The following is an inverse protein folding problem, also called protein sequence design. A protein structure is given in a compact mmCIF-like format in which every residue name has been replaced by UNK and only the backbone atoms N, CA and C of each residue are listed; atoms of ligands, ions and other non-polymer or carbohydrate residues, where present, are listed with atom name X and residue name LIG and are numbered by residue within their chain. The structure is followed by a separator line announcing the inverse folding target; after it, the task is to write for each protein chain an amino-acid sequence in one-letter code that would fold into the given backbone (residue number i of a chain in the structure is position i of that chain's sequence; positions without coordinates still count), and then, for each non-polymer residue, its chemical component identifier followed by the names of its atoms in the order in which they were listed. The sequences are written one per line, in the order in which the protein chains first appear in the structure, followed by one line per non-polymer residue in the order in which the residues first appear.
data_IF_183797040009
#
_entry.id   IF_183797040009
#
_cell.length_a   1.000
_cell.length_b   1.000
_cell.length_c   1.000
_cell.angle_alpha   90.00
_cell.angle_beta   90.00
_cell.angle_gamma   90.00
#
_symmetry.space_group_name_H-M   'P 1'
#
loop_
_entity.id
_entity.type
_entity.pdbx_description
1 polymer ?
#
# COMPACT_ATOMS: atom_id res chain seq x y z
N UNK A 1 6.66 -39.75 29.96
CA UNK A 1 6.09 -38.83 28.98
C UNK A 1 7.22 -37.65 28.40
N UNK A 2 7.14 -38.29 27.15
CA UNK A 2 8.30 -37.29 26.51
C UNK A 2 7.49 -35.97 26.13
N UNK A 3 7.78 -34.79 26.25
CA UNK A 3 7.36 -33.48 25.50
C UNK A 3 7.87 -33.56 24.50
N UNK A 4 6.92 -33.15 23.40
CA UNK A 4 8.17 -33.22 21.81
C UNK A 4 7.91 -31.49 21.83
N UNK A 5 9.26 -31.40 21.85
CA UNK A 5 9.58 -29.98 21.49
C UNK A 5 9.63 -29.47 19.91
N UNK A 6 8.02 -29.27 19.61
CA UNK A 6 8.07 -28.37 18.57
C UNK A 6 8.39 -26.99 18.22
N UNK A 7 9.93 -27.23 18.00
CA UNK A 7 10.77 -25.81 17.21
C UNK A 7 10.09 -25.02 16.11
N UNK A 8 9.34 -23.76 16.84
CA UNK A 8 8.41 -23.13 15.48
C UNK A 8 9.45 -23.09 14.26
N UNK A 9 8.60 -23.78 13.03
CA UNK A 9 9.07 -23.40 11.91
C UNK A 9 9.78 -21.93 11.62
N UNK A 10 11.22 -21.75 11.39
CA UNK A 10 11.25 -20.42 10.99
C UNK A 10 10.64 -19.99 9.84
N UNK A 11 10.39 -18.67 9.22
CA UNK A 11 9.39 -17.95 8.29
C UNK A 11 10.31 -18.67 7.05
N UNK A 12 10.01 -18.93 5.91
CA UNK A 12 10.79 -19.09 4.92
C UNK A 12 11.56 -18.05 4.26
N UNK A 13 12.53 -18.21 4.77
CA UNK A 13 13.83 -16.75 3.75
C UNK A 13 13.53 -16.18 2.32
N UNK A 14 12.90 -14.91 2.44
CA UNK A 14 12.57 -14.30 0.79
C UNK A 14 13.11 -13.07 0.66
N UNK A 15 14.65 -13.03 1.40
CA UNK A 15 15.68 -11.74 1.10
C UNK A 15 16.08 -11.48 -0.32
N UNK A 16 16.04 -12.75 -1.08
CA UNK A 16 16.06 -12.49 -2.92
C UNK A 16 15.35 -12.29 -3.40
N UNK A 17 13.63 -12.33 -3.22
CA UNK A 17 12.70 -12.35 -3.62
C UNK A 17 11.25 -11.40 -2.94
N UNK A 18 12.64 -10.21 -2.31
CA UNK A 18 11.63 -9.21 -2.00
C UNK A 18 11.89 -7.92 -2.56
N UNK A 19 11.08 -7.00 -1.74
CA UNK A 19 11.27 -5.47 -2.19
C UNK A 19 10.60 -4.49 -0.63
N UNK A 20 11.26 -3.88 -0.36
CA UNK A 20 11.02 -3.20 0.60
C UNK A 20 11.24 -1.80 0.93
N UNK A 21 10.31 -0.76 0.75
CA UNK A 21 10.17 0.90 1.05
C UNK A 21 9.69 1.02 2.34
N UNK A 22 10.68 2.77 2.80
CA UNK A 22 10.34 2.87 3.74
C UNK A 22 9.96 4.50 3.68
N UNK A 23 9.13 4.94 4.35
CA UNK A 23 9.27 6.73 4.06
C UNK A 23 8.47 7.42 5.89
N UNK A 24 9.19 7.99 6.11
CA UNK A 24 8.18 8.96 7.24
C UNK A 24 7.16 10.02 6.43
N UNK A 25 6.21 10.09 6.78
CA UNK A 25 5.09 11.01 6.30
C UNK A 25 5.21 11.91 8.01
N UNK A 26 5.09 13.32 7.47
CA UNK A 26 4.73 14.31 8.78
C UNK A 26 3.05 14.01 8.64
N UNK A 27 2.39 13.49 9.21
CA UNK A 27 1.15 13.08 9.35
C UNK A 27 0.61 11.90 10.41
N UNK A 28 -0.47 12.03 11.11
CA UNK A 28 -0.59 10.70 12.05
C UNK A 28 -1.08 9.61 11.22
N UNK A 29 -0.99 8.61 12.13
CA UNK A 29 -1.14 7.06 11.53
C UNK A 29 -2.71 6.94 11.29
N UNK A 30 -3.48 7.32 11.58
CA UNK A 30 -5.02 7.50 11.16
C UNK A 30 -4.94 8.11 10.08
N UNK A 31 -4.55 9.28 9.29
CA UNK A 31 -4.88 10.05 8.42
C UNK A 31 -3.70 9.42 7.47
N UNK A 32 -2.47 8.76 7.23
CA UNK A 32 -2.24 8.35 6.50
C UNK A 32 -2.78 6.40 5.77
N UNK A 33 -3.03 5.86 7.23
CA UNK A 33 -4.09 4.80 6.91
C UNK A 33 -5.45 5.70 6.17
N UNK A 34 -5.90 6.18 6.17
CA UNK A 34 -7.15 6.31 5.56
C UNK A 34 -6.63 7.25 3.98
N UNK A 35 -5.79 8.43 4.17
CA UNK A 35 -5.55 8.30 2.32
C UNK A 35 -5.29 7.15 1.87
N UNK A 36 -4.58 5.83 2.83
CA UNK A 36 -4.31 4.75 1.59
C UNK A 36 -5.60 3.65 1.92
N UNK A 37 -6.69 3.88 2.58
CA UNK A 37 -7.74 3.08 2.32
C UNK A 37 -9.06 3.97 1.70
N UNK A 38 -9.15 5.27 1.34
CA UNK A 38 -9.97 5.61 0.29
C UNK A 38 -9.64 5.99 -1.01
N UNK A 39 -10.78 5.58 -1.87
CA UNK A 39 -10.82 5.32 -3.30
C UNK A 39 -10.12 6.40 -3.66
N UNK A 40 -11.15 7.68 -3.13
CA UNK A 40 -11.20 9.17 -3.69
C UNK A 40 -9.51 9.71 -3.65
N UNK A 41 -8.76 9.24 -2.17
CA UNK A 41 -8.02 9.47 -2.00
C UNK A 41 -6.65 8.77 -3.15
N UNK A 42 -6.44 7.55 -2.77
CA UNK A 42 -5.90 6.45 -3.70
C UNK A 42 -5.52 7.22 -5.10
N UNK A 43 -6.97 7.19 -5.88
CA UNK A 43 -6.72 7.67 -7.02
C UNK A 43 -5.64 8.64 -7.76
N UNK A 44 -5.25 9.93 -6.54
CA UNK A 44 -4.49 10.53 -6.61
C UNK A 44 -3.03 10.37 -6.81
N UNK A 45 -2.77 9.60 -6.08
CA UNK A 45 -1.48 9.08 -5.49
C UNK A 45 -0.70 7.85 -6.20
N UNK A 46 -1.72 6.74 -6.37
CA UNK A 46 -1.08 5.45 -6.46
C UNK A 46 -0.55 5.39 -7.82
N UNK A 47 0.94 4.96 -7.69
CA UNK A 47 1.16 5.17 -9.52
C UNK A 47 2.54 5.79 -9.36
N UNK A 48 3.01 5.50 -10.50
CA UNK A 48 4.53 6.36 -10.45
C UNK A 48 4.15 7.57 -11.00
N UNK A 49 4.91 8.32 -10.91
CA UNK A 49 5.13 9.77 -11.80
C UNK A 49 4.39 9.71 -12.89
N UNK A 50 3.96 10.65 -13.52
CA UNK A 50 3.69 10.68 -15.08
C UNK A 50 2.44 9.42 -15.47
N UNK A 51 1.80 8.64 -14.11
CA UNK A 51 0.63 8.09 -14.14
C UNK A 51 -0.83 8.70 -13.57
N UNK A 52 -1.88 8.41 -14.12
CA UNK A 52 -2.87 8.44 -13.62
C UNK A 52 -3.38 7.20 -13.02
N UNK A 53 -4.79 7.40 -12.14
CA UNK A 53 -5.51 6.05 -11.28
C UNK A 53 -6.57 6.10 -10.96
N UNK A 54 -7.39 5.12 -12.07
CA UNK A 54 -8.60 4.95 -12.10
C UNK A 54 -8.84 3.97 -10.94
N UNK A 55 -9.68 3.83 -9.81
CA UNK A 55 -10.22 3.23 -9.09
C UNK A 55 -11.56 2.61 -9.30
N UNK A 56 -11.76 1.19 -9.69
CA UNK A 56 -12.96 0.97 -10.42
C UNK A 56 -13.75 0.31 -9.00
N UNK A 57 -12.67 -0.46 -7.97
CA UNK A 57 -13.53 -1.33 -6.95
C UNK A 57 -12.56 -0.89 -5.84
N UNK A 58 -13.01 -0.75 -4.59
CA UNK A 58 -11.74 -0.88 -3.34
C UNK A 58 -12.84 -0.94 -2.41
N UNK A 59 -12.84 -2.04 -1.80
CA UNK A 59 -13.76 -3.05 -0.91
C UNK A 59 -12.70 -3.14 0.31
N UNK A 60 -12.15 -2.49 1.35
CA UNK A 60 -11.29 -2.43 2.01
C UNK A 60 -11.62 -3.39 3.76
N UNK A 61 -11.51 -4.82 3.50
CA UNK A 61 -11.99 -6.03 4.16
C UNK A 61 -11.53 -6.79 3.97
N UNK A 62 -11.20 -7.82 4.64
CA UNK A 62 -10.58 -9.23 4.73
C UNK A 62 -11.18 -9.99 3.41
N UNK A 63 -10.82 -10.63 2.66
CA UNK A 63 -11.62 -10.83 1.20
C UNK A 63 -11.61 -9.97 0.18
N UNK A 64 -11.95 -8.54 0.54
CA UNK A 64 -12.45 -7.49 -0.48
C UNK A 64 -11.75 -7.53 -2.10
N UNK A 65 -12.00 -6.88 -2.71
CA UNK A 65 -11.32 -6.58 -4.11
C UNK A 65 -10.85 -5.05 -3.83
N UNK A 66 -10.11 -4.81 -4.88
CA UNK A 66 -9.14 -3.94 -4.78
C UNK A 66 -9.19 -3.66 -6.47
N UNK A 67 -9.42 -3.06 -7.31
CA UNK A 67 -9.48 -3.14 -8.95
C UNK A 67 -9.56 -1.44 -9.66
N UNK A 68 -8.07 -1.59 -10.65
CA UNK A 68 -7.82 -0.37 -10.32
C UNK A 68 -7.25 -0.58 -11.55
N UNK A 69 -7.22 0.89 -12.63
CA UNK A 69 -6.55 0.70 -14.12
C UNK A 69 -5.13 1.74 -13.54
N UNK A 70 -4.19 1.75 -13.83
CA UNK A 70 -2.86 3.03 -14.42
C UNK A 70 -2.98 3.19 -15.82
N UNK A 71 -3.32 4.61 -15.68
CA UNK A 71 -2.74 4.80 -16.99
C UNK A 71 -1.80 5.33 -17.30
N UNK A 72 -0.92 5.03 -18.36
CA UNK A 72 0.70 5.39 -18.57
C UNK A 72 0.83 6.46 -19.43
N UNK A 73 2.11 7.09 -18.81
CA UNK A 73 2.25 8.42 -20.11
C UNK A 73 2.77 7.69 -21.13
N UNK A 74 2.87 6.74 -21.38
CA UNK A 74 3.14 6.18 -23.39
C UNK A 74 1.40 5.41 -23.81
N UNK A 75 0.24 6.17 -23.13
CA UNK A 75 -1.01 5.74 -23.93
C UNK A 75 -1.41 4.16 -23.17
N UNK A 76 -0.85 3.47 -22.52
CA UNK A 76 -0.77 2.06 -21.90
C UNK A 76 -1.83 2.06 -21.02
N UNK A 77 -2.99 1.37 -20.66
CA UNK A 77 -3.27 0.91 -19.72
C UNK A 77 -2.85 -0.68 -18.89
N UNK A 78 -2.57 -0.26 -17.55
CA UNK A 78 -2.31 -1.15 -16.71
C UNK A 78 -3.45 -1.56 -15.46
N UNK A 79 -4.19 -2.59 -16.02
CA UNK A 79 -4.83 -3.68 -15.14
C UNK A 79 -4.26 -3.97 -13.79
N UNK A 80 -5.00 -3.87 -12.91
CA UNK A 80 -4.09 -4.36 -11.09
C UNK A 80 -5.56 -4.85 -10.69
N UNK A 81 -5.54 -6.10 -10.41
CA UNK A 81 -6.74 -6.47 -9.45
C UNK A 81 -5.74 -7.18 -7.99
N UNK A 82 -6.25 -6.68 -7.18
CA UNK A 82 -5.49 -6.53 -5.84
C UNK A 82 -6.82 -7.55 -4.83
N UNK A 83 -6.51 -8.46 -3.78
CA UNK A 83 -7.06 -8.97 -2.77
C UNK A 83 -6.93 -8.69 -1.65
N UNK A 84 -7.58 -7.94 -0.22
CA UNK A 84 -7.23 -8.02 0.73
C UNK A 84 -7.16 -9.18 1.85
N UNK A 85 -5.90 -9.57 2.48
CA UNK A 85 -5.59 -10.44 3.44
C UNK A 85 -5.78 -10.39 4.40
N UNK A 86 -5.62 -8.57 5.01
CA UNK A 86 -6.07 -8.40 6.38
C UNK A 86 -5.83 -7.08 6.14
N UNK A 87 -6.76 -6.80 7.37
CA UNK A 87 -6.95 -5.31 7.35
C UNK A 87 -6.88 -5.05 9.22
N UNK A 88 -6.10 -4.39 9.73
CA UNK A 88 -5.50 -4.03 11.13
C UNK A 88 -5.51 -2.32 11.26
N UNK A 89 -6.51 -1.77 11.55
CA UNK A 89 -6.55 -0.17 11.49
C UNK A 89 -6.22 0.40 12.81
N UNK A 90 -5.58 1.34 12.42
CA UNK A 90 -4.62 1.83 11.87
C UNK A 90 -3.45 1.67 11.40
N UNK A 91 -2.82 0.16 11.48
CA UNK A 91 -1.37 -0.68 11.69
C UNK A 91 -0.99 -1.27 10.66
N UNK A 92 -2.19 -1.70 10.13
CA UNK A 92 -1.15 -3.18 8.82
C UNK A 92 -2.33 -3.10 7.86
N UNK A 93 -1.93 -3.53 7.13
CA UNK A 93 -2.94 -4.38 5.96
C UNK A 93 -1.87 -5.18 5.29
N UNK A 94 -2.87 -6.56 4.37
CA UNK A 94 -1.90 -7.47 3.89
C UNK A 94 -2.88 -7.56 2.51
N UNK A 95 -2.62 -7.46 1.60
CA UNK A 95 -3.02 -7.83 0.21
C UNK A 95 -2.24 -8.38 -0.46
N UNK A 96 -2.80 -9.40 -1.63
CA UNK A 96 -2.41 -9.78 -2.84
C UNK A 96 -2.54 -9.22 -4.25
N UNK A 97 -1.73 -8.88 -5.34
CA UNK A 97 -1.57 -8.81 -6.65
C UNK A 97 -2.20 -10.15 -7.31
N UNK A 98 -3.44 -10.25 -7.75
CA UNK A 98 -3.75 -11.66 -8.26
C UNK A 98 -3.59 -10.66 -10.23
N UNK A 99 -3.42 -12.36 -10.98
CA UNK A 99 -3.34 -11.74 -12.07
C UNK A 99 -4.45 -11.97 -12.49
N UNK A 100 -4.99 -10.99 -13.41
CA UNK A 100 -6.04 -10.95 -14.17
C UNK A 100 -6.31 -11.44 -15.67
N UNK A 101 -7.52 -11.60 -16.45
CA UNK A 101 -7.58 -12.08 -18.24
C UNK A 101 -6.37 -10.52 -18.31
N UNK A 102 -6.14 -11.35 -19.46
CA UNK A 102 -5.32 -10.42 -20.26
C UNK A 102 -4.01 -9.59 -19.43
N UNK A 103 -3.76 -9.77 -18.34
CA UNK A 103 -2.71 -9.49 -17.50
C UNK A 103 -1.39 -10.13 -18.00
N UNK A 104 -0.05 -9.71 -17.50
CA UNK A 104 0.68 -10.79 -16.89
C UNK A 104 0.59 -11.75 -16.15
N UNK A 105 1.08 -12.99 -15.80
CA UNK A 105 0.91 -14.06 -14.54
C UNK A 105 1.74 -13.05 -13.32
N UNK A 106 1.91 -12.17 -12.95
CA UNK A 106 3.00 -11.36 -11.45
C UNK A 106 1.92 -11.51 -10.73
N UNK A 107 2.32 -12.08 -9.38
CA UNK A 107 1.69 -11.68 -8.63
C UNK A 107 2.69 -12.08 -7.32
N UNK A 108 2.06 -10.80 -6.22
CA UNK A 108 3.13 -10.26 -5.15
C UNK A 108 2.27 -10.24 -3.91
N UNK A 109 2.88 -10.74 -2.56
CA UNK A 109 1.96 -10.62 -1.61
C UNK A 109 2.60 -9.09 -0.64
N UNK A 110 1.72 -8.34 -0.37
CA UNK A 110 2.36 -6.96 0.04
C UNK A 110 1.41 -6.82 1.54
N UNK A 111 2.74 -6.83 2.66
CA UNK A 111 2.34 -6.24 3.71
C UNK A 111 2.81 -4.42 3.95
N UNK A 112 1.84 -3.48 4.42
CA UNK A 112 2.20 -2.19 4.60
C UNK A 112 2.17 -2.17 6.36
N UNK A 113 2.79 -1.52 7.17
CA UNK A 113 2.99 -1.63 8.15
C UNK A 113 2.89 0.08 8.31
N UNK A 114 2.09 0.87 9.22
CA UNK A 114 2.10 2.26 9.86
C UNK A 114 2.05 2.09 11.41
N UNK A 115 3.65 2.76 11.64
CA UNK A 115 4.30 2.98 12.46
C UNK A 115 3.75 4.12 13.34
N UNK A 116 3.76 4.54 13.97
CA UNK A 116 2.92 6.00 14.97
C UNK A 116 4.57 6.26 15.74
N UNK A 117 4.75 7.72 15.11
CA UNK A 117 6.40 8.09 15.67
C UNK A 117 5.83 9.37 16.66
N UNK A 118 4.58 9.05 16.68
CA UNK A 118 4.34 10.66 17.54
C UNK A 118 3.48 11.88 17.03
N UNK A 119 2.60 11.60 16.11
CA UNK A 119 2.55 12.55 15.08
C UNK A 119 3.13 12.69 13.89
N UNK A 120 4.11 11.68 13.86
CA UNK A 120 4.56 10.86 12.38
C UNK A 120 4.55 10.07 12.29
N UNK A 121 4.30 9.06 10.75
CA UNK A 121 4.23 7.96 10.51
C UNK A 121 5.28 7.14 9.75
N UNK A 122 5.92 6.14 10.09
CA UNK A 122 6.81 5.25 9.41
C UNK A 122 5.97 4.41 8.44
N UNK A 123 5.96 4.65 7.58
CA UNK A 123 5.21 3.36 6.20
C UNK A 123 6.39 2.64 5.86
N UNK A 124 6.09 1.19 6.20
CA UNK A 124 6.95 0.13 5.84
C UNK A 124 6.18 -0.72 4.44
N UNK A 125 6.10 -0.73 3.53
CA UNK A 125 5.94 -1.63 2.42
C UNK A 125 6.75 -2.96 1.86
N UNK A 126 5.99 -3.45 1.95
CA UNK A 126 6.88 -5.31 1.66
C UNK A 126 6.40 -5.86 0.67
N UNK A 127 6.90 -5.94 -0.17
CA UNK A 127 6.43 -6.73 -1.70
C UNK A 127 7.14 -7.71 -1.27
N UNK A 128 6.15 -9.59 -1.25
CA UNK A 128 7.08 -10.50 -1.52
C UNK A 128 6.34 -10.95 -2.77
N UNK A 129 7.38 -11.53 -3.87
CA UNK A 129 7.33 -12.33 -4.66
C UNK A 129 7.55 -13.78 -4.94
N UNK A 130 6.98 -14.20 -5.65
CA UNK A 130 6.63 -15.83 -5.84
C UNK A 130 8.41 -16.49 -6.14
N UNK A 131 9.40 -15.74 -6.85
CA UNK A 131 10.38 -16.34 -6.89
C UNK A 131 11.28 -14.71 -7.18
N UNK A 132 12.66 -15.33 -7.04
CA UNK A 132 13.66 -13.88 -7.40
C UNK A 132 13.70 -13.71 -8.80
N UNK A 133 13.48 -14.76 -9.90
CA UNK A 133 13.28 -14.03 -10.89
C UNK A 133 12.01 -13.42 -11.43
N UNK A 134 10.70 -13.81 -10.90
CA UNK A 134 9.46 -12.81 -10.77
C UNK A 134 9.96 -10.79 -10.56
N UNK A 135 10.79 -11.56 -9.08
CA UNK A 135 11.53 -10.22 -8.53
C UNK A 135 11.87 -9.30 -9.96
N UNK A 136 13.27 -10.19 -10.09
CA UNK A 136 14.04 -9.48 -11.02
C UNK A 136 13.43 -8.95 -12.17
N UNK A 137 12.30 -9.50 -12.91
CA UNK A 137 11.51 -9.55 -14.30
C UNK A 137 10.70 -7.94 -13.92
N UNK A 138 9.90 -7.68 -13.46
CA UNK A 138 9.29 -6.75 -12.41
C UNK A 138 10.17 -5.75 -12.50
N UNK A 139 11.11 -5.08 -11.60
CA UNK A 139 12.49 -4.45 -11.55
C UNK A 139 12.74 -3.95 -12.52
N UNK A 140 13.13 -5.00 -14.01
CA UNK A 140 13.87 -4.59 -15.13
C UNK A 140 12.60 -4.09 -16.05
N UNK A 141 11.63 -4.78 -15.84
CA UNK A 141 10.34 -4.51 -17.32
C UNK A 141 9.87 -3.15 -16.57
N UNK A 142 9.58 -2.67 -15.43
CA UNK A 142 8.46 -1.89 -14.63
C UNK A 142 9.13 -0.71 -14.06
N UNK A 143 10.42 -1.05 -13.81
CA UNK A 143 11.02 -0.04 -13.07
C UNK A 143 10.67 -0.11 -11.36
N UNK A 144 9.91 -1.05 -10.93
CA UNK A 144 9.35 -1.39 -9.72
C UNK A 144 10.09 -0.68 -8.96
N UNK A 145 11.76 -0.44 -8.55
CA UNK A 145 11.82 0.12 -7.57
C UNK A 145 11.81 1.47 -7.80
N UNK A 146 12.13 2.39 -8.95
CA UNK A 146 12.37 3.44 -8.87
C UNK A 146 10.27 3.83 -8.84
N UNK A 147 9.57 3.10 -9.39
CA UNK A 147 8.14 3.16 -9.54
C UNK A 147 8.15 3.22 -8.11
N UNK A 148 7.69 2.74 -6.85
CA UNK A 148 8.13 2.22 -5.49
C UNK A 148 7.80 3.82 -5.22
N UNK A 149 9.46 4.06 -5.36
CA UNK A 149 10.01 5.49 -3.84
C UNK A 149 8.89 6.87 -5.23
N UNK A 150 8.68 7.15 -5.89
CA UNK A 150 7.95 8.04 -6.34
C UNK A 150 6.52 8.06 -6.27
N UNK A 151 5.64 6.57 -6.33
CA UNK A 151 4.53 6.34 -5.35
C UNK A 151 4.21 6.93 -4.01
N UNK A 152 5.62 6.49 -3.39
CA UNK A 152 5.33 6.85 -1.72
C UNK A 152 5.45 8.49 -1.96
N UNK A 153 6.38 9.45 -2.76
CA UNK A 153 6.58 10.64 -3.02
C UNK A 153 5.14 11.37 -3.31
N UNK A 154 4.38 10.55 -4.51
CA UNK A 154 3.41 11.11 -4.23
C UNK A 154 2.11 11.37 -3.54
N UNK A 155 2.36 10.19 -2.56
CA UNK A 155 1.44 10.38 -1.01
C UNK A 155 2.30 11.57 -0.73
N UNK A 156 3.05 11.33 -0.14
CA UNK A 156 3.88 12.54 0.51
C UNK A 156 3.10 14.02 -0.12
N UNK A 157 3.41 13.98 -1.49
CA UNK A 157 2.66 15.55 -1.65
C UNK A 157 0.95 15.60 -1.68
N UNK A 158 0.64 14.64 -1.78
CA UNK A 158 -1.12 14.78 -1.28
C UNK A 158 -0.84 15.25 0.36
N UNK A 159 -0.12 14.48 1.50
CA UNK A 159 -0.44 15.15 2.28
C UNK A 159 -0.16 16.03 2.83
N UNK A 160 0.59 16.76 2.10
CA UNK A 160 1.55 17.98 2.49
C UNK A 160 0.61 19.37 2.04
N UNK A 161 -0.29 19.09 0.95
CA UNK A 161 -1.10 19.85 0.28
C UNK A 161 -2.46 19.32 1.12
N UNK A 162 -2.84 18.95 1.61
CA UNK A 162 -3.93 18.35 2.57
C UNK A 162 -3.65 19.05 4.07
N UNK A 163 -2.32 19.14 4.60
CA UNK A 163 -1.68 19.91 5.47
C UNK A 163 -1.91 21.05 4.99
N UNK A 164 -1.71 22.03 4.34
CA UNK A 164 -1.75 23.37 4.14
C UNK A 164 -2.67 24.07 3.95
N UNK A 165 -3.86 22.95 3.07
CA UNK A 165 -4.81 23.78 2.52
C UNK A 165 -6.22 23.48 3.83
N UNK A 166 -5.63 23.01 5.19
CA UNK A 166 -6.47 22.86 6.40
C UNK A 166 -7.45 21.73 6.31
N UNK A 167 -7.24 20.55 5.44
CA UNK A 167 -8.00 19.46 5.18
C UNK A 167 -8.24 18.51 6.30
N UNK A 168 -9.78 18.79 6.36
CA UNK A 168 -9.77 17.26 7.19
C UNK A 168 -10.20 16.16 6.82
N UNK A 169 -9.60 15.31 7.14
CA UNK A 169 -9.38 13.98 6.49
C UNK A 169 -10.53 13.36 8.02
N UNK A 170 -11.76 12.66 7.55
CA UNK A 170 -12.61 12.43 8.23
C UNK A 170 -12.32 10.75 8.62
N UNK A 171 -11.62 10.34 9.45
CA UNK A 171 -11.20 8.97 9.98
C UNK A 171 -12.68 8.18 10.40
N UNK A 172 -13.14 7.28 9.78
CA UNK A 172 -14.19 6.26 10.61
C UNK A 172 -13.74 5.76 11.34
N UNK A 173 -13.42 6.00 12.66
CA UNK A 173 -13.15 5.13 13.89
C UNK A 173 -14.47 3.84 13.81
N UNK A 174 -13.97 2.59 14.07
CA UNK A 174 -14.82 1.27 13.64
C UNK A 174 -16.26 1.45 14.96
N UNK A 175 -16.41 2.16 15.55
CA UNK A 175 -17.08 2.12 16.71
C UNK A 175 -17.89 3.81 16.66
N UNK A 176 -19.04 3.61 15.70
CA UNK A 176 -19.60 5.01 15.96
C UNK A 176 -19.21 6.40 16.20
N UNK A 177 -18.09 6.80 16.36
CA UNK A 177 -17.53 8.08 16.21
C UNK A 177 -16.58 8.68 15.26
N UNK A 178 -17.32 9.85 14.55
CA UNK A 178 -16.16 10.64 13.68
C UNK A 178 -15.50 10.94 14.34
N UNK A 179 -14.00 10.80 13.91
CA UNK A 179 -12.52 11.24 14.23
C UNK A 179 -12.18 12.64 13.11
N UNK A 180 -12.30 13.60 13.60
CA UNK A 180 -11.87 14.91 12.55
C UNK A 180 -10.46 15.27 13.14
N UNK A 181 -9.89 14.68 12.14
CA UNK A 181 -8.48 14.95 12.51
C UNK A 181 -8.19 15.96 11.56
N UNK A 182 -7.80 16.97 11.58
CA UNK A 182 -7.33 18.32 11.68
C UNK A 182 -5.68 17.92 11.57
N UNK A 183 -5.47 18.05 10.03
CA UNK A 183 -3.72 18.07 10.20
C UNK A 183 -2.74 19.46 10.29
N UNK A 184 -2.28 19.59 11.26
CA UNK A 184 -1.75 20.96 11.08
C UNK A 184 -0.58 21.12 11.02
N UNK A 185 0.10 21.97 10.51
CA UNK A 185 1.59 22.25 9.88
C UNK A 185 1.73 22.61 11.32
N UNK A 186 3.06 21.96 11.70
CA UNK A 186 3.92 21.60 13.30
C UNK A 186 5.72 22.75 12.74
#
# INVERSE_FOLDING_TARGET
MSASNVKPSAAPETKDRELIFRRVFNAPREVVFAVWTDPRHVAKWWGPNGFSTTIQEMDVRLGGDWRLVMHGPDGRDYKNRIVFVEVVKPERLVYRHVPEEGTEPIGHESTVTFADLGGKTEVTMRLVFASAAAMAHVVKTYNAVEGGKQTLGRLEELLTKMAAGGGTVIVKAADKELILVRVFDA
#
